data_IF_759590588788
#
_entry.id   IF_759590588788
#
_cell.length_a   1.000
_cell.length_b   1.000
_cell.length_c   1.000
_cell.angle_alpha   90.00
_cell.angle_beta   90.00
_cell.angle_gamma   90.00
#
_symmetry.space_group_name_H-M   'P 1'
#
loop_
_entity.id
_entity.type
_entity.pdbx_description
1 polymer ?
#
# COMPACT_ATOMS: atom_id res chain seq x y z
N UNK A 1 -5.79 -7.16 -8.33
CA UNK A 1 -5.55 -7.04 -6.97
C UNK A 1 -6.78 -6.63 -6.51
N UNK A 2 -6.81 -5.56 -5.38
CA UNK A 2 -7.88 -5.59 -4.66
C UNK A 2 -8.94 -4.72 -5.18
N UNK A 3 -8.90 -4.34 -6.49
CA UNK A 3 -9.96 -3.32 -7.12
C UNK A 3 -11.50 -4.17 -7.48
N UNK A 4 -11.37 -5.70 -7.71
CA UNK A 4 -11.99 -6.56 -7.90
C UNK A 4 -12.83 -6.68 -6.14
N UNK A 5 -12.41 -6.38 -5.28
CA UNK A 5 -12.60 -6.80 -4.13
C UNK A 5 -13.46 -5.55 -3.88
N UNK A 6 -13.04 -4.37 -4.12
CA UNK A 6 -13.67 -2.83 -3.36
C UNK A 6 -14.64 -2.99 -4.73
N UNK A 7 -14.54 -3.49 -6.15
CA UNK A 7 -15.90 -3.57 -6.82
C UNK A 7 -15.97 -1.83 -6.88
N UNK A 8 -17.34 -1.15 -6.93
CA UNK A 8 -17.63 -0.16 -7.00
C UNK A 8 -17.68 0.67 -5.59
N UNK A 9 -17.02 0.44 -4.48
CA UNK A 9 -16.33 0.84 -3.24
C UNK A 9 -15.06 1.87 -3.78
N UNK A 10 -15.24 3.08 -2.49
CA UNK A 10 -14.29 4.04 -2.94
C UNK A 10 -13.03 3.16 -1.56
N UNK A 11 -12.01 3.46 -2.32
CA UNK A 11 -10.38 3.36 -1.33
C UNK A 11 -10.29 3.93 -0.14
N UNK A 12 -11.48 5.03 0.13
CA UNK A 12 -11.15 6.11 0.97
C UNK A 12 -11.87 6.01 2.05
N UNK A 13 -12.10 4.83 2.54
CA UNK A 13 -12.84 4.51 3.63
C UNK A 13 -12.27 3.32 4.18
N UNK A 14 -12.48 3.28 5.86
CA UNK A 14 -12.03 2.24 6.58
C UNK A 14 -12.79 1.25 6.51
N UNK A 15 -12.33 -0.02 6.33
CA UNK A 15 -13.39 -1.24 6.15
C UNK A 15 -13.12 -2.20 7.26
N UNK A 16 -13.89 -3.45 7.25
CA UNK A 16 -13.94 -4.26 8.12
C UNK A 16 -13.54 -5.77 7.52
N UNK A 17 -12.74 -6.48 7.96
CA UNK A 17 -12.41 -7.82 7.37
C UNK A 17 -13.79 -8.89 7.77
N UNK A 18 -14.30 -9.65 6.95
CA UNK A 18 -15.28 -10.29 7.08
C UNK A 18 -14.24 -11.68 7.41
N UNK A 19 -13.44 -12.03 6.96
CA UNK A 19 -12.88 -13.47 7.94
C UNK A 19 -12.07 -12.51 9.20
N UNK A 20 -12.24 -12.03 9.12
CA UNK A 20 -11.74 -11.47 10.59
C UNK A 20 -11.94 -10.12 11.26
N UNK A 21 -13.41 -9.88 11.58
CA UNK A 21 -14.43 -8.98 12.05
C UNK A 21 -13.35 -7.69 13.42
N UNK A 22 -12.12 -8.32 13.83
CA UNK A 22 -11.70 -7.40 14.46
C UNK A 22 -10.81 -6.54 14.20
N UNK A 23 -10.29 -6.82 12.55
CA UNK A 23 -8.93 -6.50 11.71
C UNK A 23 -9.76 -4.92 10.47
N UNK A 24 -9.60 -3.92 11.19
CA UNK A 24 -9.74 -3.06 10.12
C UNK A 24 -8.64 -2.81 8.92
N UNK A 25 -9.33 -2.67 8.19
CA UNK A 25 -8.34 -2.95 6.09
C UNK A 25 -8.41 -1.66 5.89
N UNK A 26 -7.27 -1.13 5.46
CA UNK A 26 -7.37 0.30 4.67
C UNK A 26 -6.99 0.27 3.49
N UNK A 27 -7.33 0.29 1.91
CA UNK A 27 -7.14 0.39 1.01
C UNK A 27 -6.17 1.27 0.40
N UNK A 28 -5.55 0.65 -0.20
CA UNK A 28 -4.97 1.58 -1.30
C UNK A 28 -5.02 2.58 -2.12
N UNK A 29 -5.18 4.32 -2.01
CA UNK A 29 -5.88 4.65 -3.72
C UNK A 29 -4.83 4.39 -4.30
N UNK A 30 -5.02 3.80 -5.53
CA UNK A 30 -4.56 3.26 -6.51
C UNK A 30 -3.89 4.60 -7.31
N UNK A 31 -5.24 5.35 -7.86
CA UNK A 31 -4.86 6.46 -8.98
C UNK A 31 -3.59 7.37 -8.10
N UNK A 32 -3.93 7.76 -6.93
CA UNK A 32 -3.20 8.95 -6.36
C UNK A 32 -1.83 8.73 -6.10
N UNK A 33 -1.51 6.99 -5.79
CA UNK A 33 -0.50 6.38 -5.55
C UNK A 33 0.70 6.26 -6.71
N UNK A 34 -0.19 5.83 -7.62
CA UNK A 34 0.39 5.33 -9.17
C UNK A 34 0.99 6.99 -9.52
N UNK A 35 0.36 8.01 -9.19
CA UNK A 35 0.93 9.39 -10.12
C UNK A 35 1.89 9.53 -9.54
N UNK A 36 2.26 9.39 -8.06
CA UNK A 36 3.49 9.58 -7.38
C UNK A 36 4.81 8.44 -8.01
N UNK A 37 3.97 7.21 -7.75
CA UNK A 37 5.07 6.19 -8.05
C UNK A 37 5.68 6.00 -10.11
N UNK A 38 4.53 6.36 -10.50
CA UNK A 38 4.86 5.90 -12.30
C UNK A 38 4.77 7.28 -13.23
N UNK A 39 4.26 8.12 -12.60
CA UNK A 39 3.83 9.33 -13.42
C UNK A 39 4.18 10.59 -13.11
N UNK A 40 4.98 10.59 -11.97
CA UNK A 40 5.37 12.25 -11.30
C UNK A 40 6.65 13.11 -12.05
N UNK A 41 6.98 12.15 -12.91
CA UNK A 41 8.07 12.63 -13.72
C UNK A 41 7.77 12.45 -15.34
N UNK A 42 6.78 11.99 -15.68
CA UNK A 42 6.21 11.70 -17.29
C UNK A 42 5.52 12.86 -17.82
N UNK A 43 6.08 13.55 -18.70
CA UNK A 43 5.61 14.55 -19.33
C UNK A 43 4.57 14.31 -19.98
N UNK A 44 4.14 13.11 -20.84
CA UNK A 44 2.59 12.82 -21.24
C UNK A 44 1.75 12.08 -20.82
N UNK A 45 1.85 12.43 -18.89
CA UNK A 45 0.82 12.08 -18.15
C UNK A 45 -0.19 13.27 -17.85
N UNK A 46 -1.21 13.08 -18.05
CA UNK A 46 -2.55 14.25 -18.22
C UNK A 46 -2.56 15.27 -17.05
N UNK A 47 -1.90 14.60 -15.71
CA UNK A 47 -1.88 15.43 -15.06
C UNK A 47 -0.41 16.43 -14.93
N UNK A 48 0.60 16.06 -15.56
CA UNK A 48 1.90 16.61 -15.38
C UNK A 48 1.75 17.90 -15.54
N UNK A 49 2.58 18.77 -14.59
CA UNK A 49 3.77 18.38 -14.03
C UNK A 49 2.90 18.60 -12.57
N UNK A 50 3.40 17.32 -11.44
CA UNK A 50 2.51 16.83 -10.67
C UNK A 50 3.58 17.60 -9.59
N UNK A 51 2.63 18.85 -9.22
CA UNK A 51 3.52 19.73 -7.55
C UNK A 51 2.73 18.96 -6.40
N UNK A 52 3.09 19.74 -5.28
CA UNK A 52 2.56 19.53 -4.08
C UNK A 52 1.18 20.25 -3.68
N UNK A 53 0.81 21.45 -4.51
CA UNK A 53 -0.62 22.24 -4.51
C UNK A 53 -1.55 21.51 -5.02
N UNK A 54 -1.36 20.83 -6.33
CA UNK A 54 -1.88 20.48 -7.06
C UNK A 54 -2.41 18.86 -7.25
N UNK A 55 -1.29 18.09 -6.07
CA UNK A 55 -1.79 17.05 -5.51
C UNK A 55 -2.36 16.86 -4.18
N UNK A 56 -2.48 18.34 -3.56
CA UNK A 56 -3.18 18.19 -2.36
C UNK A 56 -4.51 18.72 -2.77
N UNK A 57 -4.17 19.40 -3.76
CA UNK A 57 -5.96 19.78 -4.76
C UNK A 57 -6.70 18.82 -4.81
N UNK A 58 -6.28 17.65 -5.41
CA UNK A 58 -7.07 16.45 -5.63
C UNK A 58 -7.47 15.42 -4.26
N UNK A 59 -6.66 16.23 -3.47
CA UNK A 59 -6.80 15.14 -2.39
C UNK A 59 -8.21 15.77 -1.90
N UNK A 60 -8.07 17.32 -1.57
CA UNK A 60 -9.17 18.38 -1.35
C UNK A 60 -10.68 17.59 -2.11
N UNK A 61 -10.15 17.87 -3.32
CA UNK A 61 -11.59 17.04 -4.14
C UNK A 61 -12.24 15.78 -3.97
N UNK A 62 -11.40 15.02 -2.91
CA UNK A 62 -11.74 13.63 -2.38
C UNK A 62 -13.39 14.26 -1.96
N UNK A 63 -14.65 13.26 -1.98
CA UNK A 63 -15.87 13.23 -1.35
C UNK A 63 -15.76 13.74 0.03
N UNK A 64 -16.83 14.71 0.25
CA UNK A 64 -17.01 14.91 1.50
C UNK A 64 -17.02 14.21 3.27
N UNK A 65 -18.16 13.00 2.27
CA UNK A 65 -17.81 11.93 3.00
C UNK A 65 -17.00 11.37 3.28
N UNK A 66 -15.84 11.04 2.86
CA UNK A 66 -14.70 10.59 2.89
C UNK A 66 -13.95 10.74 3.70
N UNK A 67 -13.24 9.79 4.20
CA UNK A 67 -12.41 9.29 5.85
C UNK A 67 -10.77 9.25 5.61
N UNK A 68 -10.73 8.66 4.60
CA UNK A 68 -9.06 8.48 4.49
C UNK A 68 -8.15 8.68 2.87
N UNK A 69 -7.22 9.18 2.67
CA UNK A 69 -6.89 8.60 1.29
C UNK A 69 -5.47 8.10 2.11
N UNK A 70 -5.14 6.73 1.21
CA UNK A 70 -3.92 6.07 1.88
C UNK A 70 -3.47 5.99 0.74
N UNK A 71 -2.15 6.63 0.65
CA UNK A 71 -1.07 6.81 -0.05
C UNK A 71 -0.44 5.67 -0.37
N UNK A 72 0.10 4.52 -0.94
CA UNK A 72 0.91 3.74 -0.85
C UNK A 72 1.85 3.88 -2.18
N UNK A 73 2.79 3.94 -1.75
CA UNK A 73 4.23 3.87 -2.80
C UNK A 73 5.69 3.34 -2.16
N UNK A 74 6.88 2.12 -3.04
CA UNK A 74 7.59 2.02 -2.55
C UNK A 74 8.55 3.03 -2.26
N UNK A 75 9.60 2.57 -1.12
CA UNK A 75 10.69 3.80 -1.09
C UNK A 75 11.31 4.25 -1.89
N UNK A 76 11.51 3.19 -2.83
CA UNK A 76 12.19 3.24 -4.09
C UNK A 76 11.55 4.35 -5.11
N UNK A 77 10.63 4.67 -4.92
CA UNK A 77 10.10 5.79 -5.65
C UNK A 77 10.79 7.12 -5.19
N UNK A 78 11.26 7.31 -4.26
CA UNK A 78 12.20 8.99 -4.06
C UNK A 78 13.44 8.22 -3.87
N UNK A 79 13.94 8.58 -5.07
CA UNK A 79 15.22 9.08 -5.41
C UNK A 79 16.06 7.59 -6.33
N UNK A 80 15.17 6.23 -6.65
CA UNK A 80 15.49 5.69 -7.57
C UNK A 80 14.28 5.47 -8.55
N UNK A 81 13.29 5.69 -8.52
CA UNK A 81 12.28 5.74 -9.65
C UNK A 81 11.85 6.86 -10.15
N UNK A 82 11.67 7.71 -9.29
CA UNK A 82 11.66 9.03 -9.58
C UNK A 82 13.26 10.04 -8.83
N UNK A 83 13.75 10.36 -9.92
CA UNK A 83 15.27 10.39 -9.73
C UNK A 83 15.54 11.91 -8.75
N UNK A 84 16.49 12.45 -8.18
CA UNK A 84 16.71 13.39 -7.48
C UNK A 84 16.55 15.04 -8.37
N UNK A 85 16.50 15.19 -9.56
CA UNK A 85 16.35 15.99 -10.50
C UNK A 85 14.66 16.13 -10.85
N UNK A 86 13.91 15.26 -11.15
CA UNK A 86 12.69 14.80 -10.89
C UNK A 86 11.75 16.38 -9.90
N UNK A 87 12.60 16.87 -8.96
CA UNK A 87 11.45 17.36 -8.32
C UNK A 87 11.14 16.84 -6.89
N UNK A 88 10.97 15.51 -6.89
CA UNK A 88 9.92 14.37 -6.29
C UNK A 88 10.58 15.09 -4.38
N UNK A 89 11.55 15.70 -4.53
CA UNK A 89 11.99 15.83 -3.16
C UNK A 89 11.76 17.18 -2.45
N UNK A 90 11.77 18.02 -3.65
CA UNK A 90 11.03 19.71 -3.21
C UNK A 90 9.72 19.45 -3.01
N UNK A 91 8.83 18.57 -3.76
CA UNK A 91 7.34 17.55 -3.63
C UNK A 91 7.37 16.83 -2.00
N UNK A 92 8.15 16.31 -2.08
CA UNK A 92 7.66 16.20 -0.11
C UNK A 92 8.02 17.18 0.27
N UNK A 93 8.91 17.64 0.27
CA UNK A 93 9.49 19.02 1.05
C UNK A 93 8.01 19.89 1.34
N UNK A 94 7.63 20.84 0.38
CA UNK A 94 6.21 20.87 -0.28
C UNK A 94 5.04 20.27 0.56
N UNK A 95 4.86 19.30 0.43
CA UNK A 95 3.37 18.37 0.48
C UNK A 95 2.98 18.61 1.70
N UNK A 96 3.50 18.96 3.01
CA UNK A 96 2.67 19.59 4.37
C UNK A 96 2.46 20.77 4.48
N UNK A 97 2.97 21.87 3.61
CA UNK A 97 2.72 23.11 3.99
C UNK A 97 1.34 23.00 3.21
N UNK A 98 1.34 22.82 1.82
CA UNK A 98 -0.19 22.85 0.79
C UNK A 98 -1.27 21.97 2.00
N UNK A 99 -1.20 20.44 2.27
CA UNK A 99 -1.91 19.84 2.78
C UNK A 99 -2.16 20.72 3.79
N UNK A 100 -1.38 21.55 4.78
CA UNK A 100 -2.58 22.00 6.11
C UNK A 100 -3.11 23.21 5.74
N UNK A 101 -2.46 23.90 4.49
CA UNK A 101 -3.24 24.96 3.81
C UNK A 101 -5.02 24.75 3.29
N UNK A 102 -5.06 23.41 3.38
CA UNK A 102 -6.30 22.62 3.28
C UNK A 102 -7.15 21.30 4.14
N UNK A 103 -6.32 22.01 4.90
CA UNK A 103 -6.81 20.97 6.39
C UNK A 103 -6.86 20.25 6.33
N UNK A 104 -6.08 19.31 5.49
CA UNK A 104 -5.48 17.64 5.61
C UNK A 104 -4.67 17.61 6.37
N UNK A 105 -5.19 16.58 7.25
CA UNK A 105 -4.09 16.32 7.99
C UNK A 105 -3.15 14.38 8.16
N UNK A 106 -2.39 14.49 8.61
CA UNK A 106 -1.35 13.26 8.50
C UNK A 106 -1.77 12.33 10.00
N UNK A 107 -1.96 11.14 9.14
CA UNK A 107 -2.40 10.19 10.51
C UNK A 107 -1.81 8.53 10.23
N UNK A 108 -1.40 8.48 11.50
CA UNK A 108 -0.63 6.82 11.48
C UNK A 108 -1.95 5.89 11.31
N UNK A 109 -1.87 4.64 10.30
CA UNK A 109 -2.98 3.58 10.72
C UNK A 109 -3.12 3.31 11.81
N UNK A 110 -2.79 3.01 12.71
CA UNK A 110 -3.52 2.93 14.17
C UNK A 110 -4.25 4.27 14.46
N UNK A 111 -4.13 5.45 14.26
CA UNK A 111 -4.49 6.62 14.62
C UNK A 111 -5.87 6.40 13.75
N UNK A 112 -5.85 6.40 12.57
CA UNK A 112 -6.86 5.88 11.41
C UNK A 112 -7.83 5.22 11.79
N UNK A 113 -7.45 3.95 12.66
CA UNK A 113 -8.47 2.98 12.93
C UNK A 113 -8.76 3.15 14.33
N UNK A 114 -8.31 4.03 15.03
CA UNK A 114 -8.62 4.55 16.30
C UNK A 114 -9.88 5.32 16.30
N UNK A 115 -9.90 6.62 15.16
CA UNK A 115 -10.78 7.56 14.82
C UNK A 115 -11.92 7.68 14.18
N UNK A 116 -11.77 6.41 13.22
CA UNK A 116 -12.85 6.32 12.23
C UNK A 116 -13.41 4.90 12.36
N UNK A 117 -14.97 4.56 11.91
CA UNK A 117 -15.78 3.53 12.17
C UNK A 117 -15.67 3.06 10.73
N UNK A 118 -15.69 1.43 11.10
CA UNK A 118 -16.03 0.85 9.66
C UNK A 118 -17.17 1.53 8.53
N UNK A 119 -16.46 1.72 7.38
CA UNK A 119 -18.16 2.11 6.11
C UNK A 119 -18.39 0.58 6.39
N UNK A 120 -17.46 0.02 5.68
CA UNK A 120 -18.44 -1.50 5.40
C UNK A 120 -17.63 -2.69 5.43
N UNK A 121 -17.79 -3.82 5.16
CA UNK A 121 -17.18 -4.87 4.62
C UNK A 121 -16.80 -5.53 3.65
N UNK A 122 -15.31 -6.12 3.63
CA UNK A 122 -14.50 -6.38 2.83
C UNK A 122 -14.23 -7.73 2.52
N UNK A 123 -14.33 -8.71 1.60
CA UNK A 123 -14.22 -10.00 1.44
C UNK A 123 -13.30 -10.21 0.66
N UNK A 124 -12.11 -11.10 1.03
CA UNK A 124 -11.00 -11.68 0.35
C UNK A 124 -11.17 -12.87 0.11
N UNK A 125 -11.48 -13.75 -0.91
CA UNK A 125 -11.92 -14.89 -1.01
C UNK A 125 -10.89 -15.60 -1.64
N UNK A 126 -9.82 -15.04 -1.67
CA UNK A 126 -8.84 -15.90 -2.55
C UNK A 126 -7.47 -15.13 -2.43
N UNK A 127 -5.91 -14.75 -1.61
CA UNK A 127 -4.93 -14.87 -1.46
C UNK A 127 -4.86 -13.51 -2.94
N UNK A 128 -4.29 -12.33 -2.68
CA UNK A 128 -4.03 -11.20 -3.63
C UNK A 128 -2.94 -10.74 -3.61
N UNK A 129 -2.32 -10.62 -4.40
CA UNK A 129 -0.40 -9.36 -4.23
C UNK A 129 -0.81 -8.35 -5.50
N UNK A 130 -0.33 -7.30 -4.82
CA UNK A 130 0.17 -6.18 -5.80
C UNK A 130 1.30 -6.60 -7.21
N UNK A 131 1.71 -7.95 -6.75
CA UNK A 131 2.94 -8.05 -7.91
C UNK A 131 2.68 -8.89 -8.79
N UNK A 132 3.06 -9.02 -9.94
CA UNK A 132 2.42 -9.43 -11.02
C UNK A 132 1.29 -9.02 -12.13
N UNK A 133 1.32 -9.20 -12.98
CA UNK A 133 0.28 -9.25 -13.98
C UNK A 133 -0.90 -9.45 -13.82
N UNK A 134 -1.23 -10.61 -13.09
CA UNK A 134 -2.20 -11.52 -12.65
C UNK A 134 -2.80 -11.28 -11.14
N UNK A 135 -2.28 -9.95 -10.73
CA UNK A 135 -2.61 -9.70 -9.38
C UNK A 135 -2.90 -10.81 -7.90
N UNK A 136 -2.34 -12.39 -8.76
CA UNK A 136 -2.33 -13.03 -7.67
C UNK A 136 -0.97 -13.81 -6.96
N UNK A 137 -0.94 -14.90 -6.18
CA UNK A 137 0.60 -15.57 -6.10
C UNK A 137 0.99 -16.77 -6.93
N UNK A 138 0.91 -16.29 -8.59
CA UNK A 138 1.84 -17.09 -9.45
C UNK A 138 3.05 -16.80 -9.49
N UNK A 139 3.65 -15.51 -9.32
CA UNK A 139 4.63 -15.04 -9.20
C UNK A 139 5.85 -15.46 -7.83
N UNK A 140 4.92 -16.09 -6.94
CA UNK A 140 5.50 -16.64 -5.82
C UNK A 140 5.27 -17.93 -5.85
N UNK A 141 4.60 -19.01 -6.35
CA UNK A 141 4.01 -20.29 -6.75
C UNK A 141 3.81 -20.59 -7.85
N UNK A 142 4.26 -20.47 -8.98
CA UNK A 142 4.00 -20.47 -10.48
C UNK A 142 4.38 -21.19 -10.90
N UNK A 143 5.52 -21.91 -10.33
CA UNK A 143 6.50 -23.29 -10.63
C UNK A 143 6.88 -24.30 -9.37
N UNK A 144 6.65 -25.74 -9.82
CA UNK A 144 6.94 -26.49 -8.88
C UNK A 144 8.51 -26.15 -8.15
N UNK A 145 9.34 -25.37 -8.43
CA UNK A 145 10.74 -24.99 -7.73
C UNK A 145 10.31 -23.89 -6.43
N UNK A 146 9.64 -23.26 -7.10
CA UNK A 146 8.73 -21.97 -5.92
C UNK A 146 8.14 -23.03 -4.89
N UNK A 147 7.33 -23.48 -5.14
CA UNK A 147 5.79 -24.70 -4.19
C UNK A 147 7.30 -25.59 -3.24
N UNK A 148 8.03 -26.00 -3.79
CA UNK A 148 9.28 -27.09 -3.18
C UNK A 148 9.86 -26.57 -2.12
N UNK A 149 10.18 -24.92 -2.52
CA UNK A 149 11.18 -24.38 -1.88
C UNK A 149 10.12 -23.73 -0.70
N UNK A 150 8.83 -23.39 -0.94
CA UNK A 150 8.37 -22.45 0.33
C UNK A 150 7.83 -23.68 1.21
N UNK A 151 7.60 -25.18 0.63
CA UNK A 151 6.93 -26.07 1.82
C UNK A 151 8.11 -26.49 2.44
N UNK A 152 9.70 -26.45 2.11
CA UNK A 152 10.87 -26.72 2.47
C UNK A 152 10.68 -25.71 3.77
N UNK A 153 10.56 -24.23 3.27
CA UNK A 153 10.96 -23.20 4.18
C UNK A 153 9.98 -23.51 5.29
N UNK A 154 8.75 -23.36 5.19
CA UNK A 154 7.42 -23.70 6.18
C UNK A 154 7.65 -25.06 7.04
N UNK A 155 7.81 -26.11 6.59
CA UNK A 155 7.69 -27.22 7.23
C UNK A 155 8.56 -27.28 8.19
N UNK A 156 9.62 -26.43 8.18
CA UNK A 156 10.74 -26.10 9.83
C UNK A 156 10.20 -25.05 11.12
N UNK A 157 8.92 -24.47 10.07
CA UNK A 157 8.54 -23.32 10.85
C UNK A 157 8.28 -23.65 12.63
N UNK A 158 7.52 -24.46 12.66
CA UNK A 158 7.34 -24.68 14.17
C UNK A 158 8.20 -24.81 14.76
N UNK A 159 9.45 -25.76 14.44
CA UNK A 159 10.49 -26.23 14.86
C UNK A 159 11.57 -24.98 15.09
N UNK A 160 11.20 -23.76 14.67
CA UNK A 160 11.99 -22.62 14.75
C UNK A 160 11.49 -21.57 15.37
N UNK A 161 10.39 -21.53 15.46
CA UNK A 161 9.78 -20.76 16.87
C UNK A 161 9.67 -21.03 18.13
N UNK A 162 9.48 -22.78 18.20
CA UNK A 162 10.23 -23.18 19.65
C UNK A 162 11.47 -23.21 19.66
N UNK A 163 12.92 -23.03 18.72
CA UNK A 163 14.22 -22.98 19.37
C UNK A 163 14.47 -21.69 20.06
N UNK A 164 15.09 -21.53 20.50
CA UNK A 164 15.98 -20.62 21.24
C UNK A 164 17.41 -20.06 21.08
N UNK A 165 17.58 -20.35 19.86
CA UNK A 165 18.62 -19.67 18.89
C UNK A 165 17.95 -18.54 18.04
N UNK A 166 18.37 -17.09 19.01
CA UNK A 166 18.10 -15.75 17.82
C UNK A 166 18.73 -15.64 16.53
N UNK A 167 19.76 -16.32 16.22
CA UNK A 167 20.47 -16.29 15.12
C UNK A 167 19.71 -17.16 14.04
N UNK A 168 19.05 -18.59 14.91
CA UNK A 168 18.27 -19.56 13.29
C UNK A 168 16.91 -18.97 13.31
N UNK A 169 16.23 -17.99 14.30
CA UNK A 169 14.84 -17.15 14.21
C UNK A 169 15.36 -16.48 13.04
N UNK A 170 16.62 -15.41 13.35
CA UNK A 170 16.92 -14.14 12.12
C UNK A 170 16.83 -14.68 10.77
N UNK A 171 18.08 -16.04 10.80
CA UNK A 171 18.27 -16.43 9.28
C UNK A 171 16.67 -17.05 8.71
N UNK A 172 16.04 -17.62 9.69
CA UNK A 172 14.91 -18.03 8.99
C UNK A 172 13.91 -17.24 8.56
N UNK A 173 13.70 -15.93 8.92
CA UNK A 173 12.69 -14.77 8.77
C UNK A 173 13.75 -13.89 7.41
N UNK A 174 14.65 -13.75 7.47
CA UNK A 174 15.47 -13.36 5.95
C UNK A 174 14.87 -14.42 4.93
N UNK A 175 15.19 -15.63 5.08
CA UNK A 175 14.44 -16.35 4.37
C UNK A 175 13.03 -16.15 4.11
N UNK A 176 12.35 -15.45 4.30
CA UNK A 176 11.03 -15.39 3.87
C UNK A 176 10.49 -14.14 2.85
N UNK A 177 12.10 -13.12 2.67
CA UNK A 177 11.55 -11.52 2.42
C UNK A 177 12.01 -11.98 0.88
#
# INVERSE_FOLDING_TARGET
GAKHILSWKSPNYVYQSASAPKMKVLMRNSNLSDELAFHFADPNWYNYPIDAEKFTTQLAALAEEEQVANIWVDAETFGVRQHSNSGIFEFLKALPYHAMDKSIGFMTPSEVTKKFSNNDVVVAPYPITWAGEAKDLSIYTGNDLQNEALQKLYAVAERVHLCQDKQLKRDWLLLQD
#
